data_IF_573242283691
#
_entry.id   IF_573242283691
#
_cell.length_a   1.000
_cell.length_b   1.000
_cell.length_c   1.000
_cell.angle_alpha   90.00
_cell.angle_beta   90.00
_cell.angle_gamma   90.00
#
_symmetry.space_group_name_H-M   'P 1'
#
loop_
_entity.id
_entity.type
_entity.pdbx_description
1 polymer ?
#
# COMPACT_ATOMS: atom_id res chain seq x y z
N UNK A 1 26.86 5.37 9.60
CA UNK A 1 26.89 4.28 10.35
C UNK A 1 24.99 4.38 10.78
N UNK A 2 24.47 4.41 10.22
CA UNK A 2 23.20 4.14 10.52
C UNK A 2 23.06 3.12 11.81
N UNK A 3 22.47 3.58 13.07
CA UNK A 3 22.26 2.96 14.07
C UNK A 3 21.32 2.32 14.21
N UNK A 4 21.40 0.65 14.57
CA UNK A 4 20.64 0.08 14.32
C UNK A 4 19.85 0.01 15.43
N UNK A 5 18.63 0.57 15.38
CA UNK A 5 17.85 0.79 16.56
C UNK A 5 17.11 -0.44 17.10
N UNK A 6 17.42 -0.44 18.50
CA UNK A 6 17.01 -1.72 19.20
C UNK A 6 15.67 -2.11 19.68
N UNK A 7 14.70 -1.81 18.57
CA UNK A 7 13.88 -2.37 18.43
C UNK A 7 13.34 -2.99 17.85
N UNK A 8 12.43 -3.94 17.78
CA UNK A 8 11.60 -4.65 16.37
C UNK A 8 11.05 -3.97 15.48
N UNK A 9 11.26 -4.78 14.22
CA UNK A 9 10.44 -3.48 13.16
C UNK A 9 8.77 -4.43 13.00
N UNK A 10 7.99 -3.34 12.51
CA UNK A 10 6.75 -4.05 12.52
C UNK A 10 6.28 -3.98 10.94
N UNK A 11 6.12 -4.66 10.43
CA UNK A 11 5.76 -4.57 8.77
C UNK A 11 3.99 -4.73 8.83
N UNK A 12 3.63 -3.33 8.24
CA UNK A 12 2.47 -2.49 8.01
C UNK A 12 2.04 -2.84 6.71
N UNK A 13 0.90 -3.01 6.25
CA UNK A 13 0.57 -3.33 4.83
C UNK A 13 -1.43 -2.29 5.05
N UNK A 14 -1.41 -1.57 4.21
CA UNK A 14 -2.84 -1.25 3.67
C UNK A 14 -3.53 -1.21 2.99
N UNK A 15 -4.45 -2.29 2.80
CA UNK A 15 -5.25 -2.89 1.71
C UNK A 15 -6.30 -1.76 1.36
N UNK A 16 -6.68 -1.27 -0.01
CA UNK A 16 -7.32 -0.49 -0.65
C UNK A 16 -6.73 0.99 -0.57
N UNK A 17 -5.43 1.23 -0.51
CA UNK A 17 -4.80 2.43 -0.67
C UNK A 17 -5.18 3.05 -2.16
N UNK A 18 -4.98 2.50 -3.26
CA UNK A 18 -4.80 2.25 -4.80
C UNK A 18 -6.64 2.96 -5.17
N UNK A 19 -7.53 2.27 -4.40
CA UNK A 19 -8.58 2.52 -4.54
C UNK A 19 -9.28 3.34 -4.09
N UNK A 20 -8.66 4.32 -2.85
CA UNK A 20 -8.98 5.57 -2.29
C UNK A 20 -8.40 6.62 -3.70
N UNK A 21 -7.36 6.39 -4.01
CA UNK A 21 -6.58 7.29 -4.55
C UNK A 21 -6.14 7.12 -6.25
N UNK A 22 -6.96 6.80 -6.99
CA UNK A 22 -6.14 6.66 -8.58
C UNK A 22 -5.75 8.18 -9.46
N UNK A 23 -4.69 8.11 -9.79
CA UNK A 23 -4.24 9.30 -10.57
C UNK A 23 -4.72 8.11 -11.96
N UNK A 24 -5.19 9.27 -12.80
CA UNK A 24 -5.64 8.48 -14.76
C UNK A 24 -4.01 8.25 -14.89
N UNK A 25 -4.11 7.25 -14.65
CA UNK A 25 -2.94 6.22 -15.48
C UNK A 25 -3.02 6.27 -16.99
N UNK A 26 -2.30 7.39 -17.28
CA UNK A 26 -2.41 7.94 -18.81
C UNK A 26 -1.16 8.45 -18.95
N UNK A 27 0.09 8.58 -18.37
CA UNK A 27 1.29 9.46 -18.47
C UNK A 27 0.89 10.12 -19.93
N UNK A 28 0.82 9.89 -21.05
CA UNK A 28 1.53 9.81 -21.99
C UNK A 28 0.21 11.19 -22.30
N UNK A 29 -0.69 11.05 -22.58
CA UNK A 29 -2.00 12.40 -22.88
C UNK A 29 -1.64 13.32 -21.66
N UNK A 30 -1.32 13.26 -20.19
CA UNK A 30 -1.34 14.07 -19.15
C UNK A 30 0.19 15.11 -18.99
N UNK A 31 1.01 13.90 -19.83
CA UNK A 31 2.46 14.68 -20.18
C UNK A 31 2.49 15.54 -21.45
N UNK A 32 2.00 15.30 -22.61
CA UNK A 32 1.42 16.08 -23.34
C UNK A 32 0.92 16.92 -23.30
N UNK A 33 -0.52 17.31 -22.66
CA UNK A 33 -0.80 18.52 -21.96
C UNK A 33 0.09 19.55 -21.38
N UNK A 34 0.85 18.40 -20.35
CA UNK A 34 1.53 19.23 -19.01
C UNK A 34 2.73 20.09 -20.21
N UNK A 35 3.40 19.26 -20.71
CA UNK A 35 4.55 19.74 -22.27
C UNK A 35 3.85 21.15 -22.94
N UNK A 36 3.00 20.73 -23.36
CA UNK A 36 2.04 22.24 -23.74
C UNK A 36 1.38 23.09 -23.13
N UNK A 37 0.89 23.03 -21.86
CA UNK A 37 0.37 24.15 -20.86
C UNK A 37 1.50 24.66 -19.73
N UNK A 38 2.33 23.78 -19.68
CA UNK A 38 3.18 23.96 -18.31
C UNK A 38 2.48 24.39 -17.05
N UNK A 39 1.26 23.84 -17.12
CA UNK A 39 0.63 23.78 -15.53
C UNK A 39 0.96 22.23 -15.21
N UNK A 40 1.03 22.34 -13.84
CA UNK A 40 1.20 21.11 -13.02
C UNK A 40 -0.22 20.52 -12.73
N UNK A 41 -1.08 20.15 -13.30
CA UNK A 41 -2.70 19.78 -13.01
C UNK A 41 -2.48 18.20 -13.50
N UNK A 42 -2.19 17.16 -12.33
CA UNK A 42 -2.49 15.83 -12.38
C UNK A 42 -3.88 15.58 -11.84
N UNK A 43 -4.96 15.42 -12.58
CA UNK A 43 -6.21 15.00 -12.47
C UNK A 43 -6.12 13.75 -11.25
N UNK A 44 -6.12 13.86 -10.11
CA UNK A 44 -6.31 13.38 -9.13
C UNK A 44 -7.55 13.14 -9.02
N UNK A 45 -7.93 11.23 -9.27
CA UNK A 45 -9.54 11.12 -9.04
C UNK A 45 -9.67 10.53 -8.01
N UNK A 46 -10.25 10.52 -6.88
CA UNK A 46 -10.20 10.41 -5.80
C UNK A 46 -10.64 10.61 -4.28
N UNK A 47 -10.54 10.10 -3.00
CA UNK A 47 -11.31 10.13 -1.62
C UNK A 47 -12.07 9.88 -1.75
N UNK A 48 -12.40 8.48 -2.86
CA UNK A 48 -13.48 7.68 -2.66
C UNK A 48 -13.57 6.84 -1.46
N UNK A 49 -14.79 7.10 -0.70
CA UNK A 49 -15.04 6.34 0.63
C UNK A 49 -14.75 5.24 0.80
N UNK A 50 -14.06 4.18 0.11
CA UNK A 50 -13.75 2.87 0.47
C UNK A 50 -13.04 2.35 1.77
N UNK A 51 -13.16 1.08 2.38
CA UNK A 51 -12.34 1.30 4.02
C UNK A 51 -11.10 0.71 3.73
N UNK A 52 -10.36 1.42 4.14
CA UNK A 52 -8.58 1.43 4.52
C UNK A 52 -8.83 0.52 5.47
N UNK A 53 -8.07 -0.59 5.16
CA UNK A 53 -7.74 -1.76 6.32
C UNK A 53 -6.15 -2.07 6.28
N UNK A 54 -5.65 -1.46 7.91
CA UNK A 54 -4.28 -1.93 7.90
C UNK A 54 -4.11 -3.52 8.52
N UNK A 55 -3.31 -4.05 7.75
CA UNK A 55 -2.59 -5.33 8.90
C UNK A 55 -1.47 -5.18 9.12
N UNK A 56 -1.21 -5.49 10.53
CA UNK A 56 0.11 -5.37 11.23
C UNK A 56 0.81 -7.29 11.20
N UNK A 57 1.50 -7.25 10.52
CA UNK A 57 2.23 -8.56 10.36
C UNK A 57 3.51 -8.78 11.95
N UNK A 58 3.39 -9.73 11.81
CA UNK A 58 4.45 -10.06 12.93
C UNK A 58 5.75 -9.16 13.06
N UNK A 59 6.41 -9.40 13.98
CA UNK A 59 7.87 -7.94 14.53
C UNK A 59 8.65 -8.55 13.94
N UNK A 60 10.01 -8.38 13.08
CA UNK A 60 10.59 -8.69 12.48
C UNK A 60 11.49 -8.71 13.95
N UNK A 61 12.62 -10.15 14.13
CA UNK A 61 13.50 -10.16 15.51
C UNK A 61 14.58 -9.72 15.06
N UNK A 62 14.86 -8.57 15.89
CA UNK A 62 16.41 -8.20 15.77
C UNK A 62 17.42 -8.88 16.07
N UNK A 63 18.50 -9.45 14.97
CA UNK A 63 19.39 -10.04 15.37
C UNK A 63 20.79 -9.38 15.04
N UNK A 64 21.92 -8.83 16.23
CA UNK A 64 22.78 -8.16 16.43
C UNK A 64 23.77 -8.46 15.18
N UNK A 65 23.61 -9.62 15.09
CA UNK A 65 24.74 -10.32 13.79
C UNK A 65 23.86 -10.21 12.13
N UNK A 66 22.86 -9.59 12.29
CA UNK A 66 22.57 -9.34 10.44
C UNK A 66 23.27 -8.07 10.25
N UNK A 67 23.32 -8.17 8.88
CA UNK A 67 23.18 -6.99 7.85
C UNK A 67 22.32 -6.20 7.63
N UNK A 68 22.25 -4.93 7.33
CA UNK A 68 21.24 -4.39 7.75
C UNK A 68 20.63 -4.85 6.06
N UNK A 69 21.17 -4.94 4.94
CA UNK A 69 21.10 -5.47 3.19
C UNK A 69 20.05 -6.41 3.79
N UNK A 70 19.97 -7.63 4.69
CA UNK A 70 19.58 -9.16 4.75
C UNK A 70 18.43 -8.29 5.47
N UNK A 71 18.55 -7.50 6.69
CA UNK A 71 16.80 -7.10 7.36
C UNK A 71 15.75 -6.45 6.57
N UNK A 72 16.42 -5.87 5.24
CA UNK A 72 16.07 -5.28 4.56
C UNK A 72 15.00 -6.15 3.56
N UNK A 73 15.95 -7.29 3.35
CA UNK A 73 15.23 -8.48 2.80
C UNK A 73 14.42 -8.81 3.42
N UNK A 74 14.40 -9.19 4.09
CA UNK A 74 13.33 -9.87 5.63
C UNK A 74 12.07 -9.13 5.40
N UNK A 75 12.13 -8.01 5.53
CA UNK A 75 11.19 -7.00 5.61
C UNK A 75 10.16 -6.42 4.28
N UNK A 76 11.15 -7.07 3.25
CA UNK A 76 10.56 -6.83 2.25
C UNK A 76 9.95 -8.19 2.07
N UNK A 77 10.32 -9.28 2.29
CA UNK A 77 9.49 -10.43 2.12
C UNK A 77 8.35 -10.64 3.18
N UNK A 78 8.40 -9.80 4.06
CA UNK A 78 7.13 -9.94 5.18
C UNK A 78 6.62 -9.01 4.82
N UNK A 79 6.37 -7.61 4.21
CA UNK A 79 5.51 -7.08 3.86
C UNK A 79 4.95 -7.68 2.18
N UNK A 80 5.72 -8.66 1.38
CA UNK A 80 5.31 -8.89 -0.10
C UNK A 80 4.03 -10.18 0.95
N UNK A 81 4.75 -11.18 1.65
CA UNK A 81 3.68 -11.67 2.48
C UNK A 81 2.39 -11.19 2.78
N UNK A 82 2.44 -10.19 3.49
CA UNK A 82 1.15 -9.53 4.01
C UNK A 82 0.16 -9.19 2.64
N UNK A 83 0.83 -8.54 1.78
CA UNK A 83 0.45 -7.79 0.49
C UNK A 83 -0.37 -9.73 -0.37
N UNK A 84 0.11 -10.41 -0.50
CA UNK A 84 0.00 -11.47 -1.44
C UNK A 84 -1.50 -11.96 -0.48
N UNK A 85 -1.25 -12.19 0.56
CA UNK A 85 -2.31 -12.87 1.45
C UNK A 85 -3.83 -11.89 1.76
N UNK A 86 -3.38 -10.92 1.60
CA UNK A 86 -4.69 -9.68 1.96
C UNK A 86 -5.22 -8.44 0.54
N UNK A 87 -4.36 -8.77 -0.53
CA UNK A 87 -4.15 -8.19 -1.43
C UNK A 87 -5.06 -8.90 -2.71
N UNK A 88 -6.09 -8.71 -3.09
CA UNK A 88 -7.16 -9.44 -4.50
C UNK A 88 -6.85 -8.31 -5.46
N UNK A 89 -6.23 -8.87 -6.83
CA UNK A 89 -5.54 -8.84 -8.07
C UNK A 89 -6.68 -9.45 -8.77
N UNK A 90 -7.36 -8.52 -9.70
CA UNK A 90 -7.14 -6.76 -9.78
C UNK A 90 -8.05 -6.06 -8.98
N UNK A 91 -7.47 -4.70 -8.65
CA UNK A 91 -8.03 -4.21 -7.74
C UNK A 91 -9.43 -3.48 -8.26
N UNK A 92 -10.31 -3.57 -7.84
CA UNK A 92 -11.86 -2.87 -8.14
C UNK A 92 -12.42 -1.46 -7.06
N UNK A 93 -12.41 -0.33 -7.33
CA UNK A 93 -12.90 0.34 -6.48
C UNK A 93 -14.26 0.46 -5.54
N UNK A 94 -15.19 -0.04 -7.42
CA UNK A 94 -16.82 -0.50 -7.02
C UNK A 94 -16.78 -1.94 -5.55
N UNK A 95 -15.93 -2.73 -5.51
CA UNK A 95 -15.76 -3.96 -4.92
C UNK A 95 -15.72 -3.09 -3.53
N UNK A 96 -14.11 -2.59 -3.69
CA UNK A 96 -13.73 -1.57 -2.18
C UNK A 96 -14.88 -0.72 -1.25
N UNK A 97 -15.85 -0.34 -2.00
CA UNK A 97 -17.29 0.80 -1.75
C UNK A 97 -17.99 -0.65 -1.31
N UNK A 98 -18.48 -1.41 -2.00
CA UNK A 98 -19.29 -2.27 -2.05
C UNK A 98 -19.20 -3.08 0.05
N UNK A 99 -17.81 -3.60 -0.50
CA UNK A 99 -17.61 -4.07 1.20
C UNK A 99 -17.36 -2.93 2.40
N UNK A 100 -17.70 -2.00 2.09
CA UNK A 100 -18.49 -0.37 2.75
C UNK A 100 -19.72 -0.89 3.42
N UNK A 101 -20.43 -1.60 2.99
CA UNK A 101 -21.92 -1.34 3.09
C UNK A 101 -22.55 -2.83 3.38
N UNK A 102 -21.60 -3.73 3.01
CA UNK A 102 -21.68 -4.99 3.31
C UNK A 102 -21.63 -5.13 4.81
N UNK A 103 -22.34 -5.31 5.84
CA UNK A 103 -22.46 -5.04 7.24
C UNK A 103 -21.21 -6.85 7.09
N UNK A 104 -20.23 -6.69 7.65
CA UNK A 104 -19.64 -8.02 7.76
C UNK A 104 -20.39 -8.98 8.89
N UNK A 105 -21.18 -9.75 8.14
CA UNK A 105 -21.03 -11.54 9.15
C UNK A 105 -19.99 -11.52 9.79
N UNK A 106 -19.74 -11.43 11.19
CA UNK A 106 -18.67 -11.58 11.40
C UNK A 106 -18.28 -13.43 11.55
N UNK A 107 -17.20 -13.88 10.52
CA UNK A 107 -16.76 -15.40 10.69
C UNK A 107 -15.80 -15.61 12.02
N UNK A 108 -16.36 -16.41 12.86
CA UNK A 108 -15.80 -16.26 13.86
C UNK A 108 -14.41 -17.25 13.66
#
# INVERSE_FOLDING_TARGET
>A
MIQSNRYPSFPLFTQNVRESVRTFGGIKFLRWVYEKTRWPLVPLYGNFPVKLRTYIGDPIPYDPNVTAAELAEKAKNAIQCLIDKHQKIPGNVFRALMERFETQKKED
#
